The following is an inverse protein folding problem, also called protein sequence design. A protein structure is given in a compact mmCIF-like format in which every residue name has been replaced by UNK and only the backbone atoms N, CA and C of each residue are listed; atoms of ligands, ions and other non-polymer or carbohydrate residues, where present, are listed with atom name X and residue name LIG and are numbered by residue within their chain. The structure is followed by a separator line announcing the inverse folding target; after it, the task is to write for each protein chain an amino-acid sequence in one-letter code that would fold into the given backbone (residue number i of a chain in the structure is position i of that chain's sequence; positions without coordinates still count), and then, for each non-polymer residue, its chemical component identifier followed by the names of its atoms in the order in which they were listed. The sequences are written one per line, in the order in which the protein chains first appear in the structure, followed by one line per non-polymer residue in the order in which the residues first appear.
data_IF_763080472227
#
_entry.id   IF_763080472227
#
_cell.length_a   1.000
_cell.length_b   1.000
_cell.length_c   1.000
_cell.angle_alpha   90.00
_cell.angle_beta   90.00
_cell.angle_gamma   90.00
#
_symmetry.space_group_name_H-M   'P 1'
#
loop_
_entity.id
_entity.type
_entity.pdbx_description
1 polymer ?
#
# COMPACT_ATOMS: atom_id res chain seq x y z
N UNK A 1 12.90 -31.11 8.87
CA UNK A 1 13.65 -29.83 8.59
C UNK A 1 12.25 -29.27 7.74
N UNK A 2 11.91 -28.14 9.00
CA UNK A 2 10.43 -27.08 8.13
C UNK A 2 11.54 -26.15 7.73
N UNK A 3 11.38 -25.58 6.60
CA UNK A 3 11.48 -24.23 5.90
C UNK A 3 9.95 -24.07 4.86
N UNK A 4 9.63 -22.91 5.85
CA UNK A 4 9.11 -22.21 4.46
C UNK A 4 7.58 -22.84 3.64
N UNK A 5 6.66 -23.21 4.03
CA UNK A 5 5.38 -23.28 3.16
C UNK A 5 4.62 -22.07 4.20
N UNK A 6 4.33 -20.75 3.73
CA UNK A 6 3.49 -20.10 4.23
C UNK A 6 3.73 -18.66 3.82
N UNK A 7 4.66 -17.82 3.99
CA UNK A 7 5.44 -16.61 3.89
C UNK A 7 5.33 -15.61 2.28
N UNK A 8 4.68 -15.62 1.66
CA UNK A 8 5.15 -14.33 0.38
C UNK A 8 6.23 -14.24 0.03
N UNK A 9 7.20 -14.03 -0.87
CA UNK A 9 8.23 -13.21 -1.29
C UNK A 9 8.13 -11.98 -0.87
N UNK A 10 9.10 -11.06 -0.83
CA UNK A 10 8.74 -9.29 -0.02
C UNK A 10 8.11 -8.77 -1.02
N UNK A 11 7.80 -9.27 -2.48
CA UNK A 11 7.33 -8.68 -4.04
C UNK A 11 5.60 -8.83 -3.53
N UNK A 12 5.61 -10.07 -3.21
CA UNK A 12 3.44 -10.74 -3.30
C UNK A 12 3.74 -9.92 -1.82
N UNK A 13 4.38 -9.82 -0.81
CA UNK A 13 3.72 -9.02 0.23
C UNK A 13 3.68 -7.53 0.09
N UNK A 14 4.28 -7.17 -0.77
CA UNK A 14 3.90 -5.49 -1.17
C UNK A 14 2.90 -5.81 -1.38
N UNK A 15 2.38 -6.13 -2.88
CA UNK A 15 1.21 -6.51 -3.60
C UNK A 15 -0.06 -6.50 -2.66
N UNK A 16 0.08 -7.46 -1.53
CA UNK A 16 -1.05 -7.40 -0.63
C UNK A 16 -0.96 -6.27 -0.12
N UNK A 17 0.22 -5.77 0.76
CA UNK A 17 -0.26 -4.61 1.19
C UNK A 17 -0.67 -3.56 0.79
N UNK A 18 -0.47 -3.06 -0.62
CA UNK A 18 -1.39 -2.44 -1.45
C UNK A 18 -3.23 -2.39 -1.42
N UNK A 19 -3.32 -3.92 -1.80
CA UNK A 19 -4.72 -4.43 -2.01
C UNK A 19 -5.51 -3.76 -0.63
N UNK A 20 -4.47 -4.39 0.46
CA UNK A 20 -5.23 -4.03 2.19
C UNK A 20 -5.66 -2.37 2.06
N UNK A 21 -4.58 -1.77 1.48
CA UNK A 21 -4.69 0.03 1.77
C UNK A 21 -6.09 0.08 0.85
N UNK A 22 -6.03 -0.55 -0.34
CA UNK A 22 -7.10 -0.37 -1.23
C UNK A 22 -8.71 -0.53 -0.80
N UNK A 23 -8.75 -1.56 0.10
CA UNK A 23 -9.94 -2.04 0.54
C UNK A 23 -10.46 -1.13 1.92
N UNK A 24 -9.26 -0.64 2.63
CA UNK A 24 -9.39 0.51 3.84
C UNK A 24 -10.11 2.14 2.61
N UNK A 25 -9.37 1.93 1.84
CA UNK A 25 -9.92 3.52 1.36
C UNK A 25 -11.27 3.32 0.43
N UNK A 26 -11.76 1.78 0.08
CA UNK A 26 -13.03 1.65 -0.46
C UNK A 26 -14.06 1.37 0.92
N UNK A 27 -13.50 1.23 2.29
CA UNK A 27 -14.50 1.44 2.81
C UNK A 27 -14.50 3.00 3.61
N UNK A 28 -13.80 4.03 3.49
CA UNK A 28 -14.02 5.61 4.13
C UNK A 28 -15.04 6.16 3.09
N UNK A 29 -15.33 5.49 1.93
CA UNK A 29 -16.07 6.51 0.63
C UNK A 29 -15.63 7.85 -0.20
N UNK A 30 -14.51 8.51 0.61
CA UNK A 30 -13.85 9.67 0.18
C UNK A 30 -12.96 9.44 -1.03
N UNK A 31 -11.82 8.08 -0.91
CA UNK A 31 -11.62 8.03 -1.48
C UNK A 31 -11.33 6.73 -1.99
N UNK A 32 -12.31 6.04 -2.00
CA UNK A 32 -12.66 4.54 -2.93
C UNK A 32 -12.01 4.25 -4.36
N UNK A 33 -11.13 3.31 -4.61
CA UNK A 33 -10.88 2.80 -5.93
C UNK A 33 -11.86 3.59 -6.93
N UNK A 34 -11.59 3.51 -8.06
CA UNK A 34 -13.06 3.60 -9.29
C UNK A 34 -12.42 3.51 -10.85
N UNK A 35 -13.09 2.75 -11.33
CA UNK A 35 -12.57 2.50 -12.89
C UNK A 35 -12.62 3.76 -13.71
N UNK A 36 -11.88 4.13 -14.16
CA UNK A 36 -9.93 4.16 -14.39
C UNK A 36 -9.10 4.44 -13.62
N UNK A 37 -9.54 4.62 -12.40
CA UNK A 37 -8.84 5.10 -11.35
C UNK A 37 -7.58 4.57 -11.51
N UNK A 38 -6.11 4.71 -11.43
CA UNK A 38 -4.76 4.00 -11.20
C UNK A 38 -4.39 4.53 -10.16
N UNK A 39 -3.51 2.95 -9.60
CA UNK A 39 -2.89 3.29 -8.34
C UNK A 39 -2.48 4.73 -7.52
N UNK A 40 -2.11 5.31 -8.72
CA UNK A 40 -1.23 6.66 -7.99
C UNK A 40 -2.58 7.60 -7.83
N UNK A 41 -3.49 7.48 -8.43
CA UNK A 41 -4.69 8.41 -8.27
C UNK A 41 -5.82 8.47 -7.38
N UNK A 42 -5.82 7.10 -7.07
CA UNK A 42 -6.21 7.07 -5.86
C UNK A 42 -5.89 7.71 -4.36
N UNK A 43 -4.27 7.43 -4.08
CA UNK A 43 -3.85 7.52 -2.92
C UNK A 43 -3.86 8.74 -3.20
N UNK A 44 -2.96 9.88 -4.58
CA UNK A 44 -2.94 11.16 -4.42
C UNK A 44 -4.83 11.60 -4.16
N UNK A 45 -5.63 11.30 -4.07
CA UNK A 45 -6.62 11.62 -3.74
C UNK A 45 -7.03 11.32 -2.61
N UNK A 46 -6.40 10.27 -1.97
CA UNK A 46 -6.61 9.85 -0.06
C UNK A 46 -5.52 10.92 0.66
N UNK A 47 -4.61 11.98 -0.59
CA UNK A 47 -3.85 12.79 0.50
C UNK A 47 -3.95 14.06 0.35
N UNK A 48 -5.04 14.36 -1.27
CA UNK A 48 -5.57 15.54 -1.21
C UNK A 48 -6.79 15.72 -0.02
N UNK A 49 -7.60 14.69 0.03
CA UNK A 49 -8.83 14.90 0.97
C UNK A 49 -8.30 15.06 2.58
N UNK A 50 -6.92 14.53 2.79
CA UNK A 50 -6.61 14.74 4.34
C UNK A 50 -6.90 13.59 5.31
N UNK A 51 -7.61 12.47 4.17
CA UNK A 51 -7.45 10.68 4.50
C UNK A 51 -6.08 10.03 5.30
N UNK A 52 -4.93 10.68 4.82
CA UNK A 52 -3.61 9.99 5.19
C UNK A 52 -2.57 10.89 4.73
N UNK A 53 -1.76 10.83 5.33
CA UNK A 53 -0.08 12.01 5.03
C UNK A 53 0.38 11.43 3.54
N UNK A 54 0.94 12.29 3.58
CA UNK A 54 1.20 12.51 1.47
C UNK A 54 2.56 11.26 1.71
N UNK A 55 3.17 11.38 2.90
CA UNK A 55 4.74 10.75 2.94
C UNK A 55 4.45 9.36 2.57
N UNK A 56 3.62 8.50 3.76
CA UNK A 56 3.08 7.29 3.82
C UNK A 56 2.45 6.96 1.96
N UNK A 57 1.26 7.55 2.05
CA UNK A 57 0.70 6.95 1.07
C UNK A 57 1.90 7.19 -0.40
N UNK A 58 2.50 8.00 -0.52
CA UNK A 58 3.75 8.02 -1.80
C UNK A 58 4.79 6.95 -1.84
N UNK A 59 5.12 6.86 -0.43
CA UNK A 59 6.01 5.16 -0.26
C UNK A 59 5.41 4.05 -0.63
N UNK A 60 4.12 4.17 -0.72
CA UNK A 60 3.25 2.75 -0.70
C UNK A 60 3.16 2.39 -1.89
N UNK A 61 2.96 3.65 -2.94
CA UNK A 61 2.35 3.80 -4.36
C UNK A 61 4.39 3.48 -5.20
N UNK A 62 5.04 3.97 -5.00
CA UNK A 62 6.17 3.71 -5.10
C UNK A 62 7.04 1.95 -4.54
N UNK A 63 6.68 1.45 -3.83
CA UNK A 63 7.21 0.06 -3.52
C UNK A 63 6.09 -0.90 -4.15
N UNK A 64 4.55 -0.61 -4.41
CA UNK A 64 3.85 -1.22 -5.21
C UNK A 64 4.43 -1.13 -6.56
N UNK A 65 4.61 0.05 -7.29
CA UNK A 65 4.95 0.56 -8.70
C UNK A 65 6.53 -0.50 -9.05
N UNK A 66 6.96 -0.87 -8.09
CA UNK A 66 8.45 -1.16 -8.14
C UNK A 66 7.53 -2.84 -8.50
N UNK A 67 7.27 -2.78 -7.27
CA UNK A 67 7.06 -4.45 -7.60
C UNK A 67 6.21 -5.37 -8.63
N UNK A 68 5.41 -4.30 -9.24
CA UNK A 68 4.99 -4.39 -9.99
C UNK A 68 5.41 -4.58 -11.71
N UNK A 69 6.31 -4.14 -11.72
CA UNK A 69 6.86 -3.68 -13.24
C UNK A 69 8.35 -3.57 -13.13
N UNK A 70 8.68 -3.97 -12.28
CA UNK A 70 10.41 -4.19 -11.67
C UNK A 70 10.17 -5.37 -11.95
N UNK A 71 11.50 -5.70 -12.55
CA UNK A 71 12.14 -7.44 -12.73
C UNK A 71 13.23 -7.65 -11.69
N UNK A 72 14.26 -6.27 -10.30
CA UNK A 72 14.64 -6.58 -9.43
C UNK A 72 14.72 -7.72 -8.64
N UNK A 73 15.28 -7.99 -8.07
CA UNK A 73 14.68 -8.78 -6.88
C UNK A 73 14.59 -7.45 -5.82
N UNK A 74 13.03 -7.92 -5.32
CA UNK A 74 12.48 -7.51 -4.02
C UNK A 74 13.51 -7.77 -2.89
N UNK A 75 13.38 -6.92 -1.79
CA UNK A 75 14.39 -7.30 -0.48
C UNK A 75 13.41 -7.50 0.95
N UNK A 76 13.68 -7.77 2.05
CA UNK A 76 13.41 -7.71 2.87
C UNK A 76 13.07 -6.61 3.46
N UNK A 77 14.37 -5.78 3.49
CA UNK A 77 13.67 -4.23 3.97
C UNK A 77 12.96 -3.60 2.66
N UNK A 78 12.36 -3.90 1.60
CA UNK A 78 11.23 -3.07 0.85
C UNK A 78 9.98 -3.95 1.50
N UNK A 79 9.87 -4.89 1.67
CA UNK A 79 8.56 -5.52 2.46
C UNK A 79 8.35 -4.70 3.63
N UNK A 80 9.48 -4.90 4.56
CA UNK A 80 9.40 -4.11 6.20
C UNK A 80 8.80 -2.62 5.67
N UNK A 81 9.66 -1.69 4.71
CA UNK A 81 9.09 -0.35 4.35
C UNK A 81 7.61 -0.59 3.84
N UNK A 82 7.21 -1.36 3.36
CA UNK A 82 5.39 -1.87 2.88
C UNK A 82 4.65 -2.07 3.63
N UNK A 83 5.29 -2.66 4.69
CA UNK A 83 4.39 -2.92 5.98
C UNK A 83 3.95 -1.51 7.22
N UNK A 84 5.58 -1.29 6.74
CA UNK A 84 5.12 -0.05 8.06
C UNK A 84 4.40 1.21 7.18
N UNK A 85 4.49 1.28 5.81
CA UNK A 85 3.48 2.28 5.19
C UNK A 85 2.35 2.61 5.03
N UNK A 86 1.94 0.91 4.74
CA UNK A 86 0.65 0.63 5.33
C UNK A 86 -0.37 0.49 6.56
N UNK A 87 0.69 0.11 7.61
CA UNK A 87 0.50 0.35 8.80
C UNK A 87 0.00 1.98 9.44
N UNK A 88 1.02 2.70 9.01
CA UNK A 88 0.85 4.39 8.89
C UNK A 88 -0.84 4.90 8.00
N UNK A 89 -0.80 4.60 7.23
CA UNK A 89 -1.69 4.88 6.40
C UNK A 89 -2.99 4.12 7.15
N UNK A 90 -2.95 3.18 7.29
CA UNK A 90 -4.71 2.23 8.58
C UNK A 90 -4.75 3.35 9.56
N UNK A 91 -3.80 3.59 10.51
CA UNK A 91 -3.71 4.59 11.48
C UNK A 91 -4.30 6.01 11.11
N UNK A 92 -3.70 6.52 10.10
CA UNK A 92 -4.19 7.73 9.26
C UNK A 92 -5.49 7.80 9.15
N UNK A 93 -6.11 6.78 8.34
CA UNK A 93 -7.74 6.13 8.56
C UNK A 93 -8.80 5.75 9.49
N UNK A 94 -8.26 5.23 10.61
CA UNK A 94 -8.88 4.84 12.04
C UNK A 94 -8.29 6.01 12.92
N UNK A 95 -7.82 6.89 12.64
CA UNK A 95 -7.42 8.10 13.70
C UNK A 95 -8.28 9.40 13.28
N UNK A 96 -9.28 8.98 12.09
CA UNK A 96 -10.23 10.11 11.85
C UNK A 96 -10.48 11.17 12.44
N UNK A 97 -10.34 13.11 12.08
CA UNK A 97 -10.18 14.02 13.02
C UNK A 97 -12.02 14.24 13.30
#
# INVERSE_FOLDING_TARGET
MSADAGEPGPRAAILRCYAAMEQALAGSGRAAPRPPDTPTEVLDRAARTGLVRVGAARRLVDLFSEARFSRHPMTEADRLRATRALDEVLADLGSRP
#
